data_IF_859733177700
#
_entry.id   IF_859733177700
#
_cell.length_a   1.000
_cell.length_b   1.000
_cell.length_c   1.000
_cell.angle_alpha   90.00
_cell.angle_beta   90.00
_cell.angle_gamma   90.00
#
_symmetry.space_group_name_H-M   'P 1'
#
loop_
_entity.id
_entity.type
_entity.pdbx_description
1 polymer ?
#
# COMPACT_ATOMS: atom_id res chain seq x y z
N UNK A 1 -0.71 32.33 17.91
CA UNK A 1 -0.67 31.74 16.67
C UNK A 1 -1.27 30.26 17.13
N UNK A 2 -2.45 29.88 16.46
CA UNK A 2 -2.83 28.72 16.94
C UNK A 2 -2.90 27.95 15.41
N UNK A 3 -1.59 27.17 15.21
CA UNK A 3 -1.85 26.73 13.28
C UNK A 3 -2.55 25.22 14.05
N UNK A 4 -3.59 25.06 13.49
CA UNK A 4 -4.03 23.14 13.18
C UNK A 4 -3.77 22.63 12.35
N UNK A 5 -3.13 21.94 12.46
CA UNK A 5 -2.47 20.97 11.95
C UNK A 5 -3.55 19.45 11.31
N UNK A 6 -4.61 20.11 10.50
CA UNK A 6 -5.57 18.89 10.21
C UNK A 6 -4.67 17.39 9.88
N UNK A 7 -4.42 16.77 11.22
CA UNK A 7 -3.74 15.79 10.79
C UNK A 7 -4.82 14.89 10.01
N UNK A 8 -4.43 14.83 8.37
CA UNK A 8 -5.37 13.56 7.83
C UNK A 8 -4.81 12.71 7.94
N UNK A 9 -5.39 11.52 9.08
CA UNK A 9 -4.96 10.23 9.54
C UNK A 9 -6.00 9.40 8.08
N UNK A 10 -5.63 9.52 7.02
CA UNK A 10 -6.38 8.42 6.01
C UNK A 10 -5.74 7.01 6.23
N UNK A 11 -6.32 6.67 7.46
CA UNK A 11 -6.33 5.68 8.23
C UNK A 11 -6.29 4.21 7.24
N UNK A 12 -5.73 4.11 6.20
CA UNK A 12 -5.60 3.03 5.51
C UNK A 12 -5.16 1.60 6.26
N UNK A 13 -6.35 0.73 6.63
CA UNK A 13 -5.88 -0.26 7.48
C UNK A 13 -5.23 -0.97 6.30
N UNK A 14 -4.09 -0.90 7.48
CA UNK A 14 -3.32 -1.47 5.94
C UNK A 14 -2.65 -3.36 7.14
N UNK A 15 -3.62 -4.16 6.87
CA UNK A 15 -3.38 -5.56 7.00
C UNK A 15 -2.42 -5.99 7.54
N UNK A 16 -1.66 -6.89 8.23
CA UNK A 16 -0.05 -7.30 8.52
C UNK A 16 0.07 -8.78 7.50
N UNK A 17 -0.35 -8.20 6.19
CA UNK A 17 -0.05 -9.38 5.46
C UNK A 17 1.00 -8.84 4.31
N UNK A 18 1.32 -9.28 3.18
CA UNK A 18 2.09 -8.49 2.14
C UNK A 18 1.24 -7.52 1.09
N UNK A 19 2.34 -7.05 0.94
CA UNK A 19 1.74 -5.72 -0.31
C UNK A 19 0.59 -6.26 -0.81
N UNK A 20 0.77 -7.58 -1.88
CA UNK A 20 -0.01 -7.94 -2.81
C UNK A 20 -1.28 -8.62 -2.01
N UNK A 21 -1.39 -8.84 -0.66
CA UNK A 21 -2.60 -9.70 -0.19
C UNK A 21 -3.32 -8.37 0.30
N UNK A 22 -3.21 -7.46 0.65
CA UNK A 22 -3.24 -6.32 0.74
C UNK A 22 -4.78 -5.86 -0.81
N UNK A 23 -3.82 -5.93 -1.70
CA UNK A 23 -4.41 -5.63 -2.82
C UNK A 23 -5.40 -6.29 -3.67
N UNK A 24 -5.25 -7.61 -2.49
CA UNK A 24 -5.72 -8.96 -3.45
C UNK A 24 -7.16 -8.44 -2.70
N UNK A 25 -6.63 -8.54 -1.25
CA UNK A 25 -8.45 -8.19 -0.21
C UNK A 25 -9.10 -6.98 -0.67
N UNK A 26 -8.72 -6.15 -1.74
CA UNK A 26 -9.14 -4.62 -2.18
C UNK A 26 -9.87 -5.50 -3.53
N UNK A 27 -9.36 -6.03 -3.98
CA UNK A 27 -9.68 -6.95 -5.27
C UNK A 27 -9.54 -8.17 -5.43
N UNK A 28 -9.78 -9.15 -5.21
CA UNK A 28 -9.70 -10.46 -5.12
C UNK A 28 -9.06 -11.29 -6.56
N UNK A 29 -10.51 -10.73 -7.29
CA UNK A 29 -10.12 -11.30 -8.54
C UNK A 29 -9.32 -10.77 -9.94
N UNK A 30 -8.61 -9.58 -8.98
CA UNK A 30 -7.28 -8.73 -10.08
C UNK A 30 -6.17 -9.38 -10.61
N UNK A 31 -5.91 -9.31 -11.87
CA UNK A 31 -4.96 -10.06 -12.21
C UNK A 31 -3.69 -9.50 -11.73
N UNK A 32 -2.25 -10.04 -12.16
CA UNK A 32 -1.46 -9.42 -11.66
C UNK A 32 -0.63 -8.30 -12.29
N UNK A 33 -0.96 -8.46 -14.02
CA UNK A 33 -1.27 -6.78 -14.35
C UNK A 33 -2.12 -5.79 -13.83
N UNK A 34 -3.14 -6.07 -13.79
CA UNK A 34 -4.18 -5.40 -13.23
C UNK A 34 -3.66 -4.60 -11.77
N UNK A 35 -3.22 -5.90 -10.99
CA UNK A 35 -2.09 -5.12 -9.91
C UNK A 35 -1.56 -3.88 -9.67
N UNK A 36 -0.25 -4.14 -10.86
CA UNK A 36 0.52 -3.74 -11.58
C UNK A 36 -0.32 -2.33 -12.09
N UNK A 37 -1.04 -2.56 -12.78
CA UNK A 37 -1.27 -1.53 -13.72
C UNK A 37 -1.88 -0.13 -12.45
N UNK A 38 -2.61 -1.09 -11.36
CA UNK A 38 -3.77 -0.45 -10.54
C UNK A 38 -2.04 0.43 -8.89
N UNK A 39 -0.95 -0.15 -9.12
CA UNK A 39 -0.11 0.44 -8.74
C UNK A 39 0.41 1.66 -8.99
N UNK A 40 1.04 1.65 -10.37
CA UNK A 40 1.02 2.65 -11.33
C UNK A 40 0.44 3.98 -11.34
N UNK A 41 -0.70 3.64 -11.53
CA UNK A 41 -2.09 4.78 -11.50
C UNK A 41 -2.09 5.57 -9.84
N UNK A 42 -1.30 4.62 -8.90
CA UNK A 42 -1.48 5.14 -7.37
C UNK A 42 -0.05 5.69 -7.44
N UNK A 43 0.71 5.40 -8.25
CA UNK A 43 1.94 6.25 -8.23
C UNK A 43 2.85 5.11 -6.93
N UNK A 44 2.56 4.26 -6.45
CA UNK A 44 3.14 3.33 -5.30
C UNK A 44 3.88 1.88 -6.25
N UNK A 45 3.64 2.10 -7.29
CA UNK A 45 4.97 1.14 -8.14
C UNK A 45 6.09 1.13 -7.90
N UNK A 46 6.28 2.09 -8.36
CA UNK A 46 8.17 2.49 -7.67
C UNK A 46 8.34 2.05 -6.34
N UNK A 47 7.34 2.37 -5.13
CA UNK A 47 7.63 2.65 -4.02
C UNK A 47 8.08 1.41 -3.91
N UNK A 48 6.78 0.43 -3.90
CA UNK A 48 6.94 -1.04 -3.61
C UNK A 48 8.09 -2.05 -4.59
N UNK A 49 8.48 -1.77 -5.54
CA UNK A 49 9.79 -1.92 -6.15
C UNK A 49 10.83 -2.06 -5.79
N UNK A 50 10.80 -0.72 -5.04
CA UNK A 50 12.28 0.01 -4.10
C UNK A 50 12.24 -1.09 -2.76
N UNK A 51 11.39 -2.04 -2.76
CA UNK A 51 11.15 -2.39 -1.01
C UNK A 51 12.36 -3.55 -1.57
N UNK A 52 12.86 -4.60 -0.35
CA UNK A 52 13.54 -5.58 -0.72
C UNK A 52 13.14 -6.80 -0.93
N UNK A 53 11.74 -6.55 -1.22
CA UNK A 53 10.65 -8.08 -1.17
C UNK A 53 9.59 -7.72 -2.25
N UNK A 54 9.33 -6.12 -2.74
CA UNK A 54 9.20 -5.79 -3.69
C UNK A 54 7.08 -6.29 -3.14
N UNK A 55 6.38 -6.32 -3.91
CA UNK A 55 5.03 -6.92 -3.61
C UNK A 55 5.10 -8.42 -2.49
N UNK A 56 5.88 -8.58 -2.46
CA UNK A 56 6.10 -9.49 -1.46
C UNK A 56 6.49 -9.01 0.50
N UNK A 57 6.33 -7.69 -0.18
CA UNK A 57 6.78 -7.32 1.40
C UNK A 57 5.92 -7.39 2.38
N UNK A 58 5.93 -7.18 3.89
CA UNK A 58 4.83 -7.72 4.57
C UNK A 58 4.54 -6.61 5.02
N UNK A 59 3.34 -5.81 4.89
CA UNK A 59 2.89 -4.56 5.36
C UNK A 59 2.44 -5.01 7.13
N UNK A 60 3.44 -4.82 7.81
CA UNK A 60 3.02 -5.72 9.03
C UNK A 60 3.53 -4.94 10.31
N UNK A 61 5.28 -4.42 10.04
CA UNK A 61 5.65 -3.60 11.09
C UNK A 61 6.71 -2.33 10.96
N UNK A 62 5.97 -1.71 10.18
CA UNK A 62 6.45 -0.44 9.42
C UNK A 62 4.77 0.54 10.10
N UNK A 63 5.08 -0.01 12.07
CA UNK A 63 4.57 1.45 13.23
C UNK A 63 5.34 1.51 13.58
N UNK A 64 6.30 2.75 13.06
CA UNK A 64 6.71 3.71 13.89
C UNK A 64 6.07 5.63 12.79
#
# INVERSE_FOLDING_TARGET
>A
MRRCFGVVSARSHVFNLTVRENLLLARPEATEGELEQACLQAEIHDFIRSLPQGYDTPLGETGR
#
